data_IF_456095708032
#
_entry.id   IF_456095708032
#
_cell.length_a   1.000
_cell.length_b   1.000
_cell.length_c   1.000
_cell.angle_alpha   90.00
_cell.angle_beta   90.00
_cell.angle_gamma   90.00
#
_symmetry.space_group_name_H-M   'P 1'
#
loop_
_entity.id
_entity.type
_entity.pdbx_description
1 polymer ?
#
# COMPACT_ATOMS: atom_id res chain seq x y z
N UNK A 1 10.03 -18.97 -7.57
CA UNK A 1 10.96 -18.11 -8.82
C UNK A 1 10.32 -16.60 -8.81
N UNK A 2 11.60 -15.86 -8.61
CA UNK A 2 11.20 -14.17 -8.60
C UNK A 2 11.10 -14.14 -9.89
N UNK A 3 9.67 -13.11 -9.99
CA UNK A 3 9.29 -12.20 -11.05
C UNK A 3 10.26 -10.91 -11.34
N UNK A 4 11.13 -11.46 -12.43
CA UNK A 4 12.15 -10.31 -13.15
C UNK A 4 10.89 -8.85 -13.38
N UNK A 5 11.25 -7.82 -12.87
CA UNK A 5 10.09 -6.71 -13.53
C UNK A 5 10.91 -5.58 -13.68
N UNK A 6 11.09 -4.80 -15.01
CA UNK A 6 11.76 -3.58 -15.38
C UNK A 6 11.33 -2.52 -14.61
N UNK A 7 12.46 -1.53 -14.24
CA UNK A 7 12.00 -0.15 -13.39
C UNK A 7 10.90 0.25 -14.35
N UNK A 8 10.26 1.12 -13.13
CA UNK A 8 9.24 1.77 -13.47
C UNK A 8 9.22 3.26 -12.59
N UNK A 9 9.43 4.28 -13.00
CA UNK A 9 9.43 5.58 -12.46
C UNK A 9 8.68 5.61 -11.45
N UNK A 10 7.93 6.44 -10.41
CA UNK A 10 7.09 6.63 -9.46
C UNK A 10 6.20 7.62 -10.44
N UNK A 11 6.36 8.46 -11.00
CA UNK A 11 5.53 9.24 -11.40
C UNK A 11 4.49 8.48 -12.61
N UNK A 12 5.14 7.37 -13.39
CA UNK A 12 4.43 6.47 -14.20
C UNK A 12 3.32 5.26 -13.68
N UNK A 13 3.53 4.98 -11.97
CA UNK A 13 3.15 3.94 -11.42
C UNK A 13 1.85 4.57 -10.82
N UNK A 14 2.14 6.44 -10.34
CA UNK A 14 1.08 6.74 -10.07
C UNK A 14 0.08 7.53 -11.35
N UNK A 15 0.17 7.81 -12.54
CA UNK A 15 -0.24 7.79 -13.41
C UNK A 15 -1.25 6.49 -13.90
N UNK A 16 -0.74 5.89 -13.93
CA UNK A 16 -1.42 4.31 -14.42
C UNK A 16 -2.53 4.14 -13.00
N UNK A 17 -2.27 4.28 -11.87
CA UNK A 17 -2.81 4.27 -10.77
C UNK A 17 -4.26 5.10 -11.16
N UNK A 18 -3.73 6.76 -11.48
CA UNK A 18 -4.53 7.61 -11.54
C UNK A 18 -5.64 7.15 -13.05
N UNK A 19 -5.13 6.53 -14.08
CA UNK A 19 -5.86 6.42 -14.77
C UNK A 19 -6.87 5.07 -14.32
N UNK A 20 -6.20 3.87 -13.73
CA UNK A 20 -7.98 2.90 -13.14
C UNK A 20 -8.87 3.88 -12.79
N UNK A 21 -8.77 4.50 -11.63
CA UNK A 21 -9.40 5.57 -10.92
C UNK A 21 -10.45 6.22 -12.04
N UNK A 22 -10.01 7.04 -12.98
CA UNK A 22 -10.49 7.45 -14.21
C UNK A 22 -11.41 6.51 -14.70
N UNK A 23 -11.02 5.63 -15.43
CA UNK A 23 -11.52 4.76 -15.77
C UNK A 23 -12.82 3.64 -15.23
N UNK A 24 -12.49 3.30 -13.76
CA UNK A 24 -13.62 3.37 -12.61
C UNK A 24 -14.90 4.23 -12.92
N UNK A 25 -14.16 5.66 -12.78
CA UNK A 25 -15.46 6.76 -12.08
C UNK A 25 -16.69 6.58 -13.39
N UNK A 26 -15.53 6.77 -14.76
CA UNK A 26 -16.34 7.24 -16.14
C UNK A 26 -17.08 5.55 -16.32
N UNK A 27 -16.75 4.55 -15.85
CA UNK A 27 -17.66 3.32 -16.43
C UNK A 27 -18.72 3.20 -15.38
N UNK A 28 -19.17 3.94 -14.17
CA UNK A 28 -19.65 3.93 -12.89
C UNK A 28 -20.32 4.99 -13.38
N UNK A 29 -20.25 6.55 -13.76
CA UNK A 29 -20.68 7.47 -13.36
C UNK A 29 -20.57 8.16 -12.53
N UNK A 30 -19.60 7.63 -11.54
CA UNK A 30 -19.39 8.50 -10.06
C UNK A 30 -17.96 9.38 -10.18
N UNK A 31 -18.19 10.38 -9.26
CA UNK A 31 -16.96 11.06 -8.74
C UNK A 31 -16.10 10.28 -7.99
N UNK A 32 -15.01 10.25 -8.01
CA UNK A 32 -13.70 9.66 -7.10
C UNK A 32 -13.82 10.41 -5.69
N UNK A 33 -14.59 9.75 -4.57
CA UNK A 33 -14.14 9.84 -3.24
C UNK A 33 -13.45 8.96 -2.12
N UNK A 34 -12.69 9.79 -1.27
CA UNK A 34 -12.00 8.71 -0.27
C UNK A 34 -13.48 8.37 1.01
N UNK A 35 -13.19 7.01 1.34
CA UNK A 35 -12.79 5.86 0.52
C UNK A 35 -12.76 5.59 -0.67
N UNK A 36 -11.66 5.11 -1.34
CA UNK A 36 -11.68 4.51 -2.77
C UNK A 36 -12.19 3.01 -2.69
N UNK A 37 -13.59 2.87 -3.40
CA UNK A 37 -14.05 1.73 -3.03
C UNK A 37 -13.18 0.47 -3.81
N UNK A 38 -12.35 -0.18 -2.96
CA UNK A 38 -11.46 -0.79 -3.98
C UNK A 38 -12.00 -2.44 -3.82
N UNK A 39 -12.72 -2.85 -3.54
CA UNK A 39 -13.92 -3.87 -3.83
C UNK A 39 -14.14 -4.00 -4.57
N UNK A 40 -14.87 -2.78 -5.19
CA UNK A 40 -15.58 -2.87 -6.33
C UNK A 40 -14.60 -2.47 -7.54
N UNK A 41 -13.46 -1.70 -7.40
CA UNK A 41 -12.38 -1.45 -8.35
C UNK A 41 -12.30 -3.09 -8.69
N UNK A 42 -11.79 -3.47 -7.73
CA UNK A 42 -10.66 -4.51 -8.03
C UNK A 42 -11.81 -6.52 -8.43
N UNK A 43 -13.27 -6.61 -7.79
CA UNK A 43 -14.23 -7.34 -8.32
C UNK A 43 -15.09 -7.00 -9.46
N UNK A 44 -15.39 -5.93 -9.27
CA UNK A 44 -16.42 -5.41 -10.74
C UNK A 44 -15.73 -4.58 -11.59
N UNK A 45 -15.00 -4.19 -11.84
CA UNK A 45 -13.97 -3.38 -12.75
C UNK A 45 -13.33 -4.08 -13.12
N UNK A 46 -12.05 -4.68 -12.64
CA UNK A 46 -10.76 -5.27 -13.02
C UNK A 46 -11.67 -7.01 -13.11
N UNK A 47 -12.64 -7.45 -12.88
CA UNK A 47 -13.04 -8.70 -13.07
C UNK A 47 -11.93 -9.55 -12.33
N UNK A 48 -11.62 -9.70 -10.83
CA UNK A 48 -10.83 -10.45 -10.34
C UNK A 48 -11.36 -11.22 -9.48
N UNK A 49 -11.25 -12.29 -8.97
CA UNK A 49 -11.71 -13.44 -7.81
C UNK A 49 -11.38 -13.00 -6.53
N UNK A 50 -11.99 -12.74 -5.56
CA UNK A 50 -10.90 -12.37 -4.44
C UNK A 50 -11.93 -13.43 -3.47
N UNK A 51 -10.99 -14.35 -2.35
CA UNK A 51 -11.38 -15.29 -1.69
C UNK A 51 -10.48 -15.15 -0.43
N UNK A 52 -11.05 -15.46 0.89
CA UNK A 52 -9.95 -15.76 2.25
C UNK A 52 -9.97 -16.59 2.35
N UNK A 53 -8.83 -17.33 2.45
CA UNK A 53 -8.55 -18.69 3.07
C UNK A 53 -6.74 -18.42 4.16
N UNK A 54 -6.84 -19.56 4.60
CA UNK A 54 -5.65 -19.96 5.64
C UNK A 54 -4.11 -19.73 4.43
N UNK A 55 -3.91 -18.64 4.08
CA UNK A 55 -2.59 -18.86 2.92
C UNK A 55 -1.42 -19.73 3.23
N UNK A 56 -1.03 -19.93 4.59
CA UNK A 56 0.18 -20.68 5.31
C UNK A 56 -0.40 -22.43 5.02
N UNK A 57 -1.75 -22.61 5.39
CA UNK A 57 -1.95 -23.95 5.04
C UNK A 57 -2.59 -23.92 3.54
N UNK A 58 -2.85 -23.13 2.70
CA UNK A 58 -3.00 -22.77 0.78
C UNK A 58 -1.71 -23.47 0.14
N UNK A 59 -0.92 -22.82 0.95
CA UNK A 59 0.57 -22.93 0.37
C UNK A 59 1.63 -23.77 1.18
N UNK A 60 0.78 -24.53 1.78
CA UNK A 60 2.12 -25.66 2.83
C UNK A 60 3.18 -24.89 3.19
N UNK A 61 2.90 -23.48 3.91
CA UNK A 61 4.41 -22.76 4.16
C UNK A 61 4.15 -22.92 5.92
N UNK A 62 5.00 -23.05 6.69
CA UNK A 62 4.93 -23.09 7.91
C UNK A 62 4.78 -21.29 8.13
N UNK A 63 3.98 -21.62 9.35
CA UNK A 63 4.05 -19.79 10.02
C UNK A 63 5.54 -19.68 10.50
N UNK A 64 6.09 -18.22 10.89
CA UNK A 64 7.22 -18.31 10.72
C UNK A 64 7.07 -17.34 12.38
N UNK A 65 7.85 -17.84 13.56
CA UNK A 65 8.23 -16.77 14.62
C UNK A 65 7.15 -17.35 15.80
N UNK A 66 7.12 -16.87 16.80
CA UNK A 66 6.97 -17.15 18.15
C UNK A 66 5.54 -16.28 18.06
N UNK A 67 5.34 -15.72 17.47
CA UNK A 67 4.08 -14.49 17.31
C UNK A 67 3.38 -14.28 16.21
N UNK A 68 2.56 -15.69 16.01
CA UNK A 68 1.22 -15.58 15.90
C UNK A 68 0.98 -14.99 14.58
N UNK A 69 1.88 -13.81 14.14
CA UNK A 69 1.15 -12.94 12.72
C UNK A 69 1.65 -13.86 11.72
N UNK A 70 0.46 -14.35 10.40
CA UNK A 70 1.09 -14.46 9.23
C UNK A 70 1.66 -14.04 8.59
N UNK A 71 3.04 -14.56 8.03
CA UNK A 71 4.12 -13.22 7.08
C UNK A 71 3.67 -13.33 5.85
N UNK A 72 2.64 -13.87 5.31
CA UNK A 72 1.67 -13.40 4.23
C UNK A 72 0.34 -13.21 4.18
N UNK A 73 -0.25 -11.94 3.49
CA UNK A 73 -1.31 -11.07 3.60
C UNK A 73 -1.73 -11.67 2.62
N UNK A 74 -1.59 -12.10 0.93
CA UNK A 74 -2.20 -12.26 -0.12
C UNK A 74 -1.50 -13.23 -1.02
N UNK A 75 -1.88 -13.44 -2.19
CA UNK A 75 -1.57 -14.17 -3.01
C UNK A 75 -2.73 -14.08 -4.58
N UNK A 76 -1.41 -13.93 -5.31
CA UNK A 76 -1.95 -13.66 -7.06
C UNK A 76 -1.68 -14.49 -7.88
N UNK A 77 -2.88 -14.96 -8.35
CA UNK A 77 -2.45 -16.01 -9.94
C UNK A 77 -2.85 -15.31 -10.75
N UNK A 78 -1.75 -14.74 -11.60
CA UNK A 78 -1.87 -13.47 -13.20
C UNK A 78 -2.19 -14.15 -13.94
N UNK A 79 -2.22 -15.55 -14.26
CA UNK A 79 -2.99 -16.09 -15.24
C UNK A 79 -4.25 -16.33 -15.44
N UNK A 80 -5.08 -16.44 -13.77
CA UNK A 80 -6.60 -16.47 -13.77
C UNK A 80 -7.50 -15.30 -13.39
N UNK A 81 -6.64 -14.64 -12.22
CA UNK A 81 -6.70 -13.16 -11.77
C UNK A 81 -7.54 -13.52 -10.32
N UNK A 82 -7.27 -14.66 -10.04
CA UNK A 82 -7.69 -15.30 -8.63
C UNK A 82 -6.49 -14.53 -7.22
N UNK A 83 -6.98 -13.43 -7.15
CA UNK A 83 -6.38 -13.53 -5.22
C UNK A 83 -7.15 -13.93 -4.40
N UNK A 84 -6.33 -14.76 -3.38
CA UNK A 84 -6.33 -15.42 -1.89
C UNK A 84 -5.40 -14.03 -0.87
N UNK A 85 -6.81 -13.78 -0.25
CA UNK A 85 -6.27 -12.84 1.22
C UNK A 85 -6.41 -13.85 2.28
N UNK A 86 -5.24 -13.78 3.45
CA UNK A 86 -5.28 -14.61 4.30
C UNK A 86 -6.77 -14.35 5.21
N UNK A 87 -7.20 -15.00 5.72
CA UNK A 87 -8.19 -15.44 6.60
C UNK A 87 -8.06 -14.23 7.77
N UNK A 88 -7.08 -14.14 8.53
CA UNK A 88 -6.72 -12.95 9.84
C UNK A 88 -6.53 -11.46 9.20
N UNK A 89 -6.86 -11.38 8.23
CA UNK A 89 -7.52 -9.92 7.22
C UNK A 89 -8.95 -9.94 7.09
N UNK A 90 -9.85 -11.05 7.26
CA UNK A 90 -11.15 -10.63 6.78
C UNK A 90 -11.73 -9.34 8.09
N UNK A 91 -12.19 -8.09 7.64
CA UNK A 91 -12.79 -7.21 7.90
C UNK A 91 -14.12 -7.78 8.65
N UNK A 92 -14.68 -8.39 8.22
CA UNK A 92 -16.26 -8.88 8.57
C UNK A 92 -15.98 -9.54 9.90
N UNK A 93 -14.55 -10.25 9.99
CA UNK A 93 -14.70 -10.69 11.76
C UNK A 93 -13.18 -10.24 12.22
N UNK A 94 -12.55 -8.91 11.61
CA UNK A 94 -11.78 -8.43 12.80
C UNK A 94 -11.96 -6.97 11.80
N UNK A 95 -12.33 -6.16 12.18
CA UNK A 95 -12.67 -4.46 11.90
C UNK A 95 -11.35 -3.82 11.74
N UNK A 96 -10.99 -4.04 13.26
CA UNK A 96 -9.37 -3.53 13.09
C UNK A 96 -8.34 -3.78 12.12
N UNK A 97 -8.63 -4.68 11.46
CA UNK A 97 -8.00 -5.22 9.94
C UNK A 97 -8.17 -4.71 8.47
N UNK A 98 -9.17 -4.41 8.41
CA UNK A 98 -9.75 -3.33 7.64
C UNK A 98 -8.91 -2.57 6.67
N UNK A 99 -7.61 -1.79 7.11
CA UNK A 99 -6.70 -0.65 6.45
C UNK A 99 -6.25 -1.52 6.03
N UNK A 100 -5.67 -2.96 6.76
CA UNK A 100 -4.37 -3.63 5.89
C UNK A 100 -5.17 -4.62 4.95
N UNK A 101 -6.33 -5.04 5.15
CA UNK A 101 -7.06 -5.78 3.95
C UNK A 101 -7.12 -4.98 2.90
N UNK A 102 -7.47 -3.99 2.89
CA UNK A 102 -7.72 -2.93 1.67
C UNK A 102 -6.53 -2.59 1.16
N UNK A 103 -5.21 -2.36 1.83
CA UNK A 103 -4.03 -2.25 1.18
C UNK A 103 -3.45 -3.51 0.47
N UNK A 104 -3.73 -4.40 0.96
CA UNK A 104 -3.56 -5.47 0.43
C UNK A 104 -4.11 -6.45 -1.02
N UNK A 105 -5.78 -6.13 -0.82
CA UNK A 105 -6.08 -6.18 -1.91
C UNK A 105 -5.53 -5.10 -3.22
N UNK A 106 -5.28 -3.83 -2.64
CA UNK A 106 -4.72 -2.94 -3.80
C UNK A 106 -3.21 -3.41 -4.38
N UNK A 107 -2.79 -3.88 -3.41
CA UNK A 107 -1.53 -4.36 -3.64
C UNK A 107 -1.46 -5.89 -4.73
N UNK A 108 -2.35 -6.70 -4.25
CA UNK A 108 -2.98 -7.58 -5.29
C UNK A 108 -3.54 -7.68 -6.65
N UNK A 109 -4.37 -6.96 -6.51
CA UNK A 109 -5.45 -6.91 -7.67
C UNK A 109 -4.90 -5.49 -8.76
N UNK A 110 -4.73 -3.91 -7.92
CA UNK A 110 -4.26 -2.77 -7.84
C UNK A 110 -2.41 -3.11 -8.57
N UNK A 111 -2.09 -3.10 -7.68
CA UNK A 111 -0.38 -3.20 -8.12
C UNK A 111 0.11 -4.89 -9.10
N UNK A 112 -0.02 -5.66 -8.27
CA UNK A 112 0.74 -6.91 -9.06
C UNK A 112 -0.18 -7.25 -10.62
N UNK A 113 -1.42 -7.08 -10.67
CA UNK A 113 -2.16 -7.20 -11.99
C UNK A 113 -2.44 -6.14 -12.39
N UNK A 114 -2.00 -5.40 -12.39
CA UNK A 114 -2.11 -3.91 -13.10
C UNK A 114 -0.61 -3.53 -14.41
N UNK A 115 0.27 -3.81 -12.97
CA UNK A 115 1.94 -3.86 -13.89
C UNK A 115 2.34 -5.01 -14.21
N UNK A 116 2.19 -6.48 -13.55
CA UNK A 116 2.59 -7.15 -13.65
C UNK A 116 2.06 -8.72 -14.74
N UNK A 117 0.87 -8.39 -14.51
CA UNK A 117 0.47 -9.61 -15.28
C UNK A 117 1.05 -9.71 -16.90
N UNK A 118 0.97 -8.52 -17.16
CA UNK A 118 1.39 -8.91 -18.83
C UNK A 118 3.26 -9.52 -18.85
N UNK A 119 3.87 -9.44 -17.70
CA UNK A 119 5.14 -10.04 -17.87
C UNK A 119 5.27 -11.70 -17.57
N UNK A 120 4.21 -11.91 -17.19
CA UNK A 120 3.81 -13.96 -16.56
C UNK A 120 3.93 -14.08 -18.21
N UNK A 121 5.49 -14.53 -18.69
CA UNK A 121 4.91 -15.37 -20.19
C UNK A 121 4.75 -16.80 -19.98
N UNK A 122 4.44 -17.34 -21.18
CA UNK A 122 4.15 -19.10 -20.71
C UNK A 122 4.49 -19.90 -20.68
N UNK A 123 6.11 -19.38 -20.09
CA UNK A 123 7.18 -20.43 -19.51
C UNK A 123 6.48 -21.35 -18.79
N UNK A 124 5.07 -21.85 -18.40
CA UNK A 124 4.19 -22.59 -17.37
C UNK A 124 3.78 -23.57 -18.32
N UNK A 125 3.56 -23.77 -19.83
CA UNK A 125 3.07 -24.44 -20.61
C UNK A 125 3.40 -25.81 -20.21
N UNK A 126 4.56 -26.00 -19.93
CA UNK A 126 5.08 -27.16 -20.04
C UNK A 126 5.36 -27.40 -18.37
N UNK A 127 5.14 -26.82 -17.02
CA UNK A 127 4.88 -27.12 -15.72
C UNK A 127 3.80 -27.47 -15.27
N UNK A 128 2.90 -26.49 -15.81
CA UNK A 128 0.99 -26.64 -15.20
C UNK A 128 0.73 -28.25 -15.30
N UNK A 129 1.56 -29.22 -16.82
CA UNK A 129 0.73 -30.23 -16.99
C UNK A 129 0.95 -31.34 -15.74
N UNK A 130 1.76 -30.76 -14.81
CA UNK A 130 2.22 -32.36 -13.78
C UNK A 130 1.85 -31.47 -12.62
N UNK A 131 1.29 -30.45 -12.44
CA UNK A 131 1.01 -29.81 -10.98
C UNK A 131 -0.94 -30.09 -10.70
N UNK A 132 -0.95 -31.04 -9.52
CA UNK A 132 -1.94 -31.05 -8.82
C UNK A 132 -3.24 -29.92 -8.40
N UNK A 133 -2.26 -28.96 -7.93
CA UNK A 133 -2.41 -27.44 -7.55
C UNK A 133 -1.51 -25.91 -7.90
N UNK A 134 -2.14 -25.34 -8.73
CA UNK A 134 -1.73 -24.50 -9.68
C UNK A 134 -1.01 -23.13 -8.52
N UNK A 135 0.56 -23.15 -8.33
CA UNK A 135 1.01 -22.46 -7.39
C UNK A 135 0.85 -21.09 -7.80
N UNK A 136 0.36 -19.61 -6.36
CA UNK A 136 0.38 -18.18 -7.18
C UNK A 136 1.46 -18.01 -7.73
N UNK A 137 1.29 -16.73 -8.65
CA UNK A 137 2.64 -16.04 -8.94
C UNK A 137 3.42 -15.55 -8.57
N UNK A 138 2.26 -14.76 -7.77
CA UNK A 138 3.41 -14.03 -6.57
C UNK A 138 2.50 -14.58 -5.33
N UNK A 139 3.37 -13.89 -3.75
CA UNK A 139 2.95 -13.99 -2.83
C UNK A 139 3.42 -12.91 -2.10
N UNK A 140 2.64 -12.18 -1.37
CA UNK A 140 3.39 -10.71 -0.43
C UNK A 140 3.17 -11.09 0.87
N UNK A 141 4.37 -10.95 1.18
CA UNK A 141 5.37 -11.10 2.80
C UNK A 141 5.72 -10.34 3.18
N UNK A 142 4.97 -9.69 4.70
CA UNK A 142 5.86 -9.02 5.25
C UNK A 142 7.36 -8.35 5.29
N UNK A 143 7.87 -9.17 4.97
CA UNK A 143 9.44 -9.26 5.16
C UNK A 143 10.10 -9.15 3.84
N UNK A 144 9.34 -8.80 2.65
CA UNK A 144 9.66 -8.84 1.34
C UNK A 144 9.67 -7.35 0.65
N UNK A 145 9.45 -6.46 0.99
CA UNK A 145 9.09 -5.20 0.77
C UNK A 145 10.52 -4.57 -0.13
N UNK A 146 11.75 -5.62 -0.32
CA UNK A 146 12.78 -5.24 -0.71
C UNK A 146 12.98 -5.27 -2.22
N UNK A 147 12.30 -6.19 -2.92
CA UNK A 147 12.24 -7.08 -4.17
C UNK A 147 11.53 -5.71 -5.22
N UNK A 148 11.81 -5.40 -5.94
CA UNK A 148 11.45 -4.12 -6.91
C UNK A 148 9.69 -4.36 -7.30
N UNK A 149 9.82 -6.04 -7.78
CA UNK A 149 8.31 -6.49 -8.21
C UNK A 149 6.99 -5.71 -6.62
N UNK A 150 7.27 -6.38 -5.73
CA UNK A 150 6.92 -5.99 -4.42
C UNK A 150 7.01 -4.34 -4.04
N UNK A 151 8.04 -3.94 -4.05
CA UNK A 151 7.91 -2.18 -4.03
C UNK A 151 7.14 -1.95 -5.17
N UNK A 152 7.23 -2.04 -6.63
CA UNK A 152 6.02 -1.43 -7.58
C UNK A 152 4.85 -1.71 -7.34
N UNK A 153 4.25 -2.45 -6.50
CA UNK A 153 3.04 -3.43 -6.43
C UNK A 153 2.40 -2.06 -4.85
N UNK A 154 3.89 -1.75 -3.58
CA UNK A 154 3.32 -1.48 -2.87
C UNK A 154 3.23 0.41 -2.97
N UNK A 155 3.80 0.64 -3.65
CA UNK A 155 3.84 2.10 -4.18
C UNK A 155 2.55 2.35 -4.93
N UNK A 156 2.04 1.05 -6.07
CA UNK A 156 1.00 1.30 -6.73
C UNK A 156 -0.16 1.19 -6.09
N UNK A 157 -0.62 0.34 -4.75
CA UNK A 157 -1.83 0.24 -3.80
C UNK A 157 -1.77 1.89 -3.12
N UNK A 158 -0.30 2.48 -2.88
CA UNK A 158 -0.35 3.69 -2.28
C UNK A 158 -1.22 4.79 -2.56
N UNK A 159 -0.67 4.72 -4.72
CA UNK A 159 -1.39 5.70 -5.22
C UNK A 159 -2.91 5.79 -5.43
N UNK A 160 -3.75 4.40 -5.96
CA UNK A 160 -4.43 4.06 -5.90
C UNK A 160 -5.24 4.25 -4.41
N UNK A 161 -5.18 4.05 -3.25
CA UNK A 161 -6.00 4.23 -1.95
C UNK A 161 -5.79 5.59 -1.80
N UNK A 162 -4.89 6.22 -1.54
CA UNK A 162 -4.84 7.51 -1.83
C UNK A 162 -3.89 8.67 -3.11
N UNK A 163 -4.79 8.73 -3.91
CA UNK A 163 -4.86 9.37 -4.68
C UNK A 163 -3.93 11.02 -4.62
N UNK A 164 -2.95 11.29 -5.22
CA UNK A 164 -2.32 12.76 -4.87
C UNK A 164 -3.43 14.00 -4.73
N UNK A 165 -4.63 13.95 -5.70
CA UNK A 165 -5.90 15.15 -5.76
C UNK A 165 -6.42 14.96 -4.75
N UNK A 166 -6.98 13.69 -4.22
CA UNK A 166 -7.66 13.78 -2.90
C UNK A 166 -6.83 13.97 -1.42
N UNK A 167 -5.53 13.42 -1.89
CA UNK A 167 -4.82 13.78 -0.55
C UNK A 167 -4.40 15.53 -0.44
N UNK A 168 -4.00 16.06 -1.37
CA UNK A 168 -3.99 17.45 -1.24
C UNK A 168 -5.53 18.20 -1.07
N UNK A 169 -6.24 17.93 -1.51
CA UNK A 169 -7.39 18.25 -1.05
C UNK A 169 -8.14 18.32 0.51
N UNK A 170 -7.84 17.12 1.03
CA UNK A 170 -8.05 16.67 2.59
C UNK A 170 -6.97 17.33 3.13
N UNK A 171 -6.13 17.57 2.68
CA UNK A 171 -4.70 17.94 3.49
C UNK A 171 -5.10 19.74 3.67
N UNK A 172 -5.41 20.44 2.95
CA UNK A 172 -6.25 21.54 2.30
C UNK A 172 -7.21 21.95 3.56
N UNK A 173 -8.33 20.98 3.33
CA UNK A 173 -9.59 21.36 4.22
C UNK A 173 -9.29 21.10 5.79
N UNK A 174 -8.27 20.14 6.04
CA UNK A 174 -8.29 19.69 7.76
C UNK A 174 -6.97 20.91 8.19
N UNK A 175 -5.66 20.91 7.49
CA UNK A 175 -5.24 21.74 8.16
C UNK A 175 -5.58 23.44 7.49
N UNK A 176 -6.07 23.71 6.93
CA UNK A 176 -6.27 25.19 6.58
C UNK A 176 -5.15 25.65 5.82
N UNK A 177 -4.23 24.63 4.92
CA UNK A 177 -2.39 25.21 4.48
C UNK A 177 -2.61 24.46 2.98
N UNK A 178 -1.92 24.79 2.34
CA UNK A 178 -1.17 24.47 1.30
C UNK A 178 0.49 23.86 1.06
N UNK A 179 0.69 25.01 1.99
CA UNK A 179 2.88 24.23 2.45
C UNK A 179 2.41 23.17 3.52
N UNK A 180 4.17 22.52 2.95
CA UNK A 180 4.42 21.28 4.07
C UNK A 180 4.65 21.67 4.84
N UNK A 181 4.26 20.82 6.15
CA UNK A 181 4.99 21.05 7.22
C UNK A 181 6.02 20.47 8.07
N UNK A 182 6.88 20.87 8.59
CA UNK A 182 8.22 20.55 9.29
C UNK A 182 8.06 20.25 10.38
N UNK A 183 8.56 19.06 10.31
CA UNK A 183 9.27 18.07 11.73
C UNK A 183 9.86 18.67 12.47
N UNK A 184 10.44 20.11 12.62
CA UNK A 184 10.92 21.32 13.39
C UNK A 184 9.25 21.86 14.62
N UNK A 185 8.31 22.11 13.29
CA UNK A 185 7.02 22.64 13.63
C UNK A 185 6.53 21.80 14.12
N UNK A 186 6.43 20.55 15.05
CA UNK A 186 5.65 19.91 15.48
C UNK A 186 6.53 19.40 17.21
N UNK A 187 5.25 19.14 18.11
CA UNK A 187 5.60 18.87 19.18
C UNK A 187 5.22 17.38 19.78
N UNK A 188 5.87 16.72 20.59
CA UNK A 188 5.61 15.52 21.49
C UNK A 188 4.56 15.98 22.61
N UNK A 189 3.61 15.50 22.40
CA UNK A 189 2.87 15.08 24.00
C UNK A 189 2.22 13.81 23.84
N UNK A 190 1.88 13.02 25.28
CA UNK A 190 1.80 12.07 25.86
C UNK A 190 1.14 10.93 24.63
N UNK A 191 0.16 11.19 24.27
CA UNK A 191 0.30 10.24 22.64
C UNK A 191 0.98 9.38 21.73
N UNK A 192 1.69 10.96 21.77
CA UNK A 192 2.78 11.09 20.37
C UNK A 192 3.84 9.80 21.31
N UNK A 193 4.37 10.20 22.53
CA UNK A 193 5.39 9.39 23.39
C UNK A 193 4.78 8.40 23.62
N UNK A 194 3.72 7.73 23.82
CA UNK A 194 2.85 6.66 24.16
C UNK A 194 3.06 5.79 22.66
N UNK A 195 3.10 6.09 21.86
CA UNK A 195 2.74 5.71 20.29
C UNK A 195 4.38 5.25 19.54
N UNK A 196 5.06 6.84 19.96
CA UNK A 196 6.80 5.80 20.03
C UNK A 196 6.90 5.02 20.35
N UNK A 197 6.75 4.32 22.08
CA UNK A 197 6.97 3.80 22.78
C UNK A 197 6.47 1.94 21.91
N UNK A 198 5.25 2.26 21.15
CA UNK A 198 4.85 1.44 20.91
C UNK A 198 5.94 0.57 19.54
N UNK A 199 6.34 1.49 18.25
CA UNK A 199 6.86 1.53 17.58
C UNK A 199 8.26 0.91 17.79
N UNK A 200 9.34 1.38 19.10
CA UNK A 200 10.25 0.79 19.73
C UNK A 200 10.00 -0.73 19.89
N UNK A 201 8.61 -0.91 20.86
CA UNK A 201 8.92 -2.20 21.15
C UNK A 201 8.34 -3.31 19.81
N UNK A 202 7.34 -3.27 19.04
CA UNK A 202 6.77 -3.87 18.04
C UNK A 202 7.65 -4.04 17.22
N UNK A 203 8.29 -2.57 16.61
CA UNK A 203 8.94 -2.92 15.24
C UNK A 203 10.60 -2.61 15.23
N UNK A 204 10.77 -2.38 16.64
CA UNK A 204 12.03 -2.36 16.55
C UNK A 204 12.88 -1.46 16.60
N UNK A 205 12.36 0.44 16.16
CA UNK A 205 12.58 1.38 15.81
C UNK A 205 13.86 1.86 16.34
N UNK A 206 14.21 2.64 15.95
CA UNK A 206 15.11 3.52 16.96
C UNK A 206 14.33 4.81 17.96
N UNK A 207 14.68 5.27 19.12
CA UNK A 207 13.93 5.87 19.67
C UNK A 207 13.66 7.26 19.07
N UNK A 208 14.91 7.91 18.10
CA UNK A 208 14.13 9.19 17.84
C UNK A 208 13.69 9.45 16.33
N UNK A 209 13.94 8.19 15.47
CA UNK A 209 12.90 7.68 14.51
C UNK A 209 11.50 7.39 14.56
N UNK A 210 11.74 6.72 16.05
CA UNK A 210 10.08 6.15 16.05
C UNK A 210 9.12 7.51 16.84
N UNK A 211 9.80 9.05 17.43
CA UNK A 211 9.26 10.19 17.99
C UNK A 211 8.99 10.81 16.70
N UNK A 212 9.69 10.68 15.92
CA UNK A 212 9.55 11.09 14.43
C UNK A 212 8.20 10.72 13.74
N UNK A 213 8.76 9.70 13.60
CA UNK A 213 7.28 8.92 12.97
C UNK A 213 6.51 9.16 13.61
N UNK A 214 5.74 8.71 15.33
CA UNK A 214 4.29 9.03 15.69
C UNK A 214 4.30 10.70 15.69
N UNK A 215 5.49 11.68 15.45
CA UNK A 215 4.88 12.74 15.62
C UNK A 215 4.06 12.74 14.30
N UNK A 216 4.64 12.49 12.73
CA UNK A 216 4.07 12.27 11.70
C UNK A 216 2.63 11.46 11.33
N UNK A 217 2.97 10.96 12.19
CA UNK A 217 1.56 10.05 12.10
C UNK A 217 0.10 10.44 12.96
N UNK A 218 0.71 11.27 13.94
CA UNK A 218 -0.53 12.14 14.42
C UNK A 218 -0.96 12.83 13.72
N UNK A 219 -0.16 13.85 12.57
CA UNK A 219 -0.71 14.79 11.86
C UNK A 219 -1.78 13.79 10.49
N UNK A 220 -0.96 12.52 10.16
CA UNK A 220 -2.07 12.06 9.22
C UNK A 220 -3.15 11.06 9.51
N UNK A 221 -3.13 10.85 10.95
CA UNK A 221 -4.29 9.91 11.78
C UNK A 221 -5.76 10.71 11.40
N UNK A 222 -6.16 11.64 11.40
CA UNK A 222 -7.55 12.49 10.75
C UNK A 222 -7.23 12.17 8.94
N UNK A 223 -6.50 12.32 8.46
CA UNK A 223 -6.18 11.33 7.25
C UNK A 223 -6.70 9.93 6.76
N UNK A 224 -5.73 9.93 7.05
CA UNK A 224 -6.02 8.24 7.22
C UNK A 224 -7.24 7.63 7.21
N UNK A 225 -8.18 8.13 8.44
CA UNK A 225 -9.26 7.71 8.56
C UNK A 225 -10.21 7.64 7.84
N UNK A 226 -10.02 9.02 7.05
CA UNK A 226 -11.05 9.63 5.61
C UNK A 226 -10.91 8.38 4.92
N UNK A 227 -9.36 8.23 4.51
CA UNK A 227 -9.15 6.96 3.13
C UNK A 227 -8.92 5.58 3.60
N UNK A 228 -9.33 5.26 4.82
CA UNK A 228 -9.60 3.73 5.42
C UNK A 228 -8.64 3.41 5.17
N UNK A 229 -7.32 3.76 5.99
CA UNK A 229 -5.67 3.27 5.44
C UNK A 229 -5.05 3.55 7.35
N UNK A 230 -4.35 2.91 7.08
CA UNK A 230 -3.84 2.77 8.29
C UNK A 230 -2.64 4.40 8.51
N UNK A 231 -2.37 4.79 9.68
CA UNK A 231 -1.54 6.10 10.12
C UNK A 231 0.11 6.16 9.20
N UNK A 232 0.57 4.52 9.81
CA UNK A 232 1.82 4.71 9.00
C UNK A 232 1.62 4.92 7.50
N UNK A 233 0.83 4.56 6.83
CA UNK A 233 0.68 4.29 5.09
C UNK A 233 0.13 6.13 4.28
N UNK A 234 -0.33 6.32 5.43
CA UNK A 234 -0.96 8.05 5.19
C UNK A 234 0.15 8.74 5.35
N UNK A 235 0.98 8.74 6.36
CA UNK A 235 2.42 9.14 6.85
C UNK A 235 3.18 8.65 5.45
N UNK A 236 3.73 7.81 5.25
CA UNK A 236 4.45 7.64 4.21
C UNK A 236 3.87 8.27 3.00
N UNK A 237 2.83 7.91 2.68
CA UNK A 237 2.49 8.73 1.36
C UNK A 237 2.84 10.21 1.42
N UNK A 238 1.85 11.13 2.75
CA UNK A 238 2.07 12.55 2.93
C UNK A 238 3.65 12.93 2.81
N UNK A 239 4.83 11.97 3.61
CA UNK A 239 6.19 12.02 3.23
C UNK A 239 6.73 12.73 1.67
N UNK A 240 6.00 11.39 0.97
CA UNK A 240 6.02 10.76 -0.75
C UNK A 240 5.65 12.13 -1.40
N UNK A 241 4.47 12.54 -1.06
CA UNK A 241 3.87 13.66 -1.40
C UNK A 241 4.71 15.32 -1.57
N UNK A 242 5.43 15.41 -0.30
CA UNK A 242 6.66 16.17 -0.08
C UNK A 242 5.42 17.48 0.91
N UNK A 243 4.12 16.90 1.65
CA UNK A 243 4.19 17.65 2.66
C UNK A 243 3.88 17.44 3.93
N UNK A 244 5.38 16.62 4.52
CA UNK A 244 5.14 16.27 5.75
C UNK A 244 7.04 16.43 5.29
N UNK A 245 8.12 16.98 5.55
CA UNK A 245 8.94 16.83 5.49
C UNK A 245 9.94 17.05 7.09
N UNK A 246 10.89 16.17 6.65
CA UNK A 246 12.05 15.75 8.16
C UNK A 246 12.82 17.09 8.26
N UNK A 247 13.50 17.64 7.47
CA UNK A 247 14.17 18.48 6.98
C UNK A 247 13.74 19.71 5.76
N UNK A 248 14.22 20.79 6.25
CA UNK A 248 14.16 22.05 5.68
C UNK A 248 14.63 21.70 3.89
N UNK A 249 13.79 21.98 2.70
CA UNK A 249 14.74 21.67 1.82
C UNK A 249 15.85 22.90 1.59
N UNK A 250 16.81 22.32 0.93
CA UNK A 250 17.91 23.32 0.67
C UNK A 250 17.25 24.45 -0.51
N UNK A 251 17.03 25.42 -0.12
CA UNK A 251 17.24 26.59 -1.66
C UNK A 251 18.43 26.16 -2.29
N UNK A 252 17.57 25.43 -3.64
CA UNK A 252 19.15 25.55 -4.95
C UNK A 252 18.90 27.14 -5.14
N UNK A 253 20.06 27.63 -4.95
CA UNK A 253 20.50 28.58 -5.66
C UNK A 253 20.64 28.91 -7.06
N UNK A 254 19.58 30.01 -7.47
CA UNK A 254 19.87 29.72 -8.39
C UNK A 254 21.07 30.72 -8.83
N UNK A 255 22.25 30.23 -8.72
CA UNK A 255 23.16 30.97 -9.45
C UNK A 255 23.57 30.32 -10.34
N UNK A 256 23.45 30.88 -11.36
CA UNK A 256 24.30 31.09 -13.31
C UNK A 256 22.90 31.11 -14.28
N UNK A 257 22.69 31.91 -14.20
CA UNK A 257 22.24 32.51 -15.85
C UNK A 257 22.66 34.11 -15.69
N UNK A 258 23.51 34.51 -15.89
CA UNK A 258 24.03 36.02 -16.93
C UNK A 258 25.16 35.06 -17.75
#
# INVERSE_FOLDING_TARGET
MTLRVPYMPDDAIERDAEALLAQYAHARGVEMKAPIPIEDIVEKHLKLRVEFDDLHRLLNVPRSGIGLDPDIFGAIWLDTGRIVIDESLDPEERPAMEGRYRFTLAHEGGGHWRLHRGLVRSDRDQEALFADVPKPTVVCRSSQAKERVEWQADFYASCLLMPRRLVHAEWQDRLGRTKPLLLSDLRPNEKVMLRAGTLIHEQGRREVDAVDDALFESVAEPIARRFGVSRAAMRIRLEKLGLLLRVEPKQQSMKGIL
#
